data_IF_568654422062
#
_entry.id   IF_568654422062
#
_cell.length_a   1.000
_cell.length_b   1.000
_cell.length_c   1.000
_cell.angle_alpha   90.00
_cell.angle_beta   90.00
_cell.angle_gamma   90.00
#
_symmetry.space_group_name_H-M   'P 1'
#
loop_
_entity.id
_entity.type
_entity.pdbx_description
1 polymer ?
#
# COMPACT_ATOMS: atom_id res chain seq x y z
N UNK A 1 4.24 27.64 -29.63
CA UNK A 1 4.86 26.17 -29.88
C UNK A 1 4.43 25.63 -28.42
N UNK A 2 3.90 24.71 -28.38
CA UNK A 2 3.23 23.53 -26.88
C UNK A 2 4.15 22.16 -27.28
N UNK A 3 5.38 22.39 -25.99
CA UNK A 3 5.62 21.24 -26.26
C UNK A 3 5.20 20.15 -25.15
N UNK A 4 4.20 19.61 -26.36
CA UNK A 4 3.56 17.82 -25.73
C UNK A 4 4.84 17.27 -25.19
N UNK A 5 5.33 17.37 -23.54
CA UNK A 5 6.26 16.82 -23.39
C UNK A 5 5.25 15.17 -23.10
N UNK A 6 6.33 14.21 -24.40
CA UNK A 6 5.16 12.93 -24.19
C UNK A 6 6.38 12.20 -22.63
N UNK A 7 5.62 12.16 -21.78
CA UNK A 7 5.54 11.85 -20.77
C UNK A 7 5.94 9.89 -20.65
N UNK A 8 7.38 10.26 -20.96
CA UNK A 8 7.83 8.69 -20.73
C UNK A 8 6.89 7.67 -19.94
N UNK A 9 7.22 6.57 -20.27
CA UNK A 9 6.12 5.28 -19.68
C UNK A 9 6.50 5.89 -17.76
N UNK A 10 5.49 5.09 -17.39
CA UNK A 10 5.22 5.77 -15.59
C UNK A 10 5.90 3.96 -15.13
N UNK A 11 7.24 3.40 -15.52
CA UNK A 11 7.56 2.92 -15.18
C UNK A 11 8.08 2.21 -13.55
N UNK A 12 8.16 4.04 -13.12
CA UNK A 12 8.72 3.76 -12.08
C UNK A 12 7.63 3.57 -11.06
N UNK A 13 6.40 3.96 -10.99
CA UNK A 13 4.80 3.65 -10.48
C UNK A 13 4.81 2.58 -9.13
N UNK A 14 4.92 1.78 -10.01
CA UNK A 14 4.75 0.16 -9.61
C UNK A 14 5.70 -0.08 -8.25
N UNK A 15 6.80 0.50 -8.32
CA UNK A 15 8.06 0.64 -7.30
C UNK A 15 7.67 1.71 -6.37
N UNK A 16 7.02 2.63 -6.77
CA UNK A 16 6.89 3.59 -6.05
C UNK A 16 5.73 3.08 -4.70
N UNK A 17 4.26 2.46 -5.62
CA UNK A 17 3.24 2.18 -5.26
C UNK A 17 3.96 0.86 -3.94
N UNK A 18 5.08 -0.27 -4.09
CA UNK A 18 5.26 -1.59 -3.47
C UNK A 18 6.05 -0.28 -2.20
N UNK A 19 6.92 0.85 -2.29
CA UNK A 19 7.76 1.06 -1.36
C UNK A 19 6.45 2.11 -0.34
N UNK A 20 5.74 2.57 -1.00
CA UNK A 20 4.67 3.14 -0.15
C UNK A 20 3.41 2.89 0.64
N UNK A 21 3.60 1.74 -0.17
CA UNK A 21 2.47 0.51 0.62
C UNK A 21 3.07 -0.27 1.92
N UNK A 22 4.49 -0.23 2.30
CA UNK A 22 5.64 -0.67 2.97
C UNK A 22 5.85 0.27 4.27
N UNK A 23 6.15 1.66 3.74
CA UNK A 23 6.65 2.65 4.80
C UNK A 23 4.91 2.83 5.43
N UNK A 24 3.95 2.61 4.75
CA UNK A 24 2.66 2.94 5.58
C UNK A 24 2.35 2.48 6.45
N UNK A 25 2.15 0.50 5.94
CA UNK A 25 2.15 -0.65 6.49
C UNK A 25 2.78 -0.92 7.90
N UNK A 26 3.90 -0.18 7.87
CA UNK A 26 5.67 -0.49 9.03
C UNK A 26 5.10 0.92 9.56
N UNK A 27 4.63 1.74 9.53
CA UNK A 27 4.64 2.98 10.24
C UNK A 27 3.52 2.94 11.01
N UNK A 28 1.65 2.83 10.33
CA UNK A 28 0.84 2.75 11.08
C UNK A 28 0.73 1.23 11.90
N UNK A 29 1.58 0.25 11.48
CA UNK A 29 1.54 -1.11 12.82
C UNK A 29 1.94 -0.45 13.70
N UNK A 30 3.77 0.29 13.87
CA UNK A 30 4.21 0.83 14.60
C UNK A 30 2.94 1.72 15.80
N UNK A 31 2.13 3.10 15.10
CA UNK A 31 1.12 3.40 15.93
C UNK A 31 0.34 2.18 16.72
N UNK A 32 -0.01 1.30 16.00
CA UNK A 32 -1.30 0.66 16.75
C UNK A 32 -0.62 -0.36 17.26
N UNK A 33 0.77 -0.48 17.84
CA UNK A 33 0.94 -1.21 19.07
C UNK A 33 1.60 0.35 19.82
N UNK A 34 1.86 1.39 19.77
CA UNK A 34 2.38 2.34 20.24
C UNK A 34 1.07 3.10 21.04
N UNK A 35 -0.30 3.30 20.75
CA UNK A 35 -1.47 3.84 21.02
C UNK A 35 -1.93 3.42 22.55
N UNK A 36 -2.05 1.35 22.20
CA UNK A 36 -3.08 1.04 23.03
C UNK A 36 -1.50 1.14 24.24
N UNK A 37 -0.35 0.69 24.08
CA UNK A 37 0.82 0.69 25.49
C UNK A 37 0.50 2.19 26.16
N UNK A 38 0.36 3.39 24.96
CA UNK A 38 0.09 4.81 26.27
C UNK A 38 -1.39 4.68 26.99
N UNK A 39 -2.14 4.22 26.24
CA UNK A 39 -3.80 4.33 26.51
C UNK A 39 -3.72 3.65 27.85
N UNK A 40 -2.96 2.19 28.16
CA UNK A 40 -2.63 1.57 29.63
C UNK A 40 -2.15 2.07 30.26
N UNK A 41 -1.00 2.50 29.86
CA UNK A 41 0.11 3.56 30.63
C UNK A 41 -0.93 4.76 31.36
N UNK A 42 -2.04 5.40 31.07
CA UNK A 42 -2.89 6.39 31.24
C UNK A 42 -3.81 5.91 32.06
N UNK A 43 -4.00 4.65 32.12
CA UNK A 43 -5.17 4.29 32.62
C UNK A 43 -4.58 3.56 33.86
N UNK A 44 -3.34 2.99 34.24
CA UNK A 44 -2.48 2.43 35.52
C UNK A 44 -2.25 3.92 35.73
N UNK A 45 -1.96 5.01 35.39
CA UNK A 45 -1.48 6.30 36.52
C UNK A 45 -2.74 6.89 37.03
N UNK A 46 -3.73 6.06 37.10
CA UNK A 46 -5.39 6.69 37.73
C UNK A 46 -6.21 8.16 36.92
N UNK A 47 -5.77 8.06 35.56
CA UNK A 47 -6.30 9.36 34.79
C UNK A 47 -7.31 8.60 34.08
N UNK A 48 -8.29 7.63 34.72
CA UNK A 48 -9.41 7.15 33.99
C UNK A 48 -10.49 7.00 35.24
N UNK A 49 -10.15 7.70 36.25
CA UNK A 49 -11.16 7.95 37.66
C UNK A 49 -12.41 8.57 37.15
N UNK A 50 -12.40 9.70 36.19
CA UNK A 50 -13.28 10.21 35.68
C UNK A 50 -13.64 9.54 34.63
N UNK A 51 -15.46 10.33 34.20
CA UNK A 51 -15.89 9.39 32.87
C UNK A 51 -15.54 10.19 31.64
N UNK A 52 -15.20 11.55 31.93
CA UNK A 52 -14.39 11.92 30.67
C UNK A 52 -13.36 11.39 30.47
N UNK A 53 -12.10 11.13 31.76
CA UNK A 53 -10.53 10.32 31.04
C UNK A 53 -10.62 9.16 31.20
N UNK A 54 -11.36 8.16 31.29
CA UNK A 54 -11.99 6.74 30.94
C UNK A 54 -12.35 7.13 29.17
N UNK A 55 -12.88 7.71 29.16
CA UNK A 55 -13.74 7.86 27.41
C UNK A 55 -12.64 8.26 26.72
N UNK A 56 -11.93 9.33 26.65
CA UNK A 56 -11.09 9.59 26.34
C UNK A 56 -9.61 8.60 26.02
N UNK A 57 -9.31 7.78 26.87
CA UNK A 57 -8.38 6.53 26.67
C UNK A 57 -9.27 5.46 25.96
N UNK A 58 -9.93 5.47 26.45
CA UNK A 58 -10.71 4.21 25.63
C UNK A 58 -11.31 4.36 24.14
N UNK A 59 -10.92 5.71 23.33
CA UNK A 59 -11.40 6.44 22.19
C UNK A 59 -10.04 6.20 21.40
N UNK A 60 -8.75 6.29 22.58
CA UNK A 60 -7.66 6.29 21.80
C UNK A 60 -7.22 5.09 22.00
N UNK A 61 -7.60 4.00 22.11
CA UNK A 61 -7.74 2.40 22.50
C UNK A 61 -8.04 2.06 21.46
N UNK A 62 -9.45 2.56 20.82
CA UNK A 62 -10.14 2.27 19.47
C UNK A 62 -9.67 2.74 18.20
N UNK A 63 -8.63 3.48 18.57
CA UNK A 63 -7.96 4.44 17.14
C UNK A 63 -6.76 3.46 16.97
N UNK A 64 -6.48 3.14 17.72
CA UNK A 64 -4.94 1.64 17.85
C UNK A 64 -5.20 0.58 17.00
N UNK A 65 -6.66 0.21 17.66
CA UNK A 65 -6.91 -0.90 17.15
C UNK A 65 -8.14 -0.95 15.54
N UNK A 66 -9.32 -0.50 16.01
CA UNK A 66 -9.82 -0.43 14.24
C UNK A 66 -9.97 0.71 13.70
N UNK A 67 -9.67 1.81 14.31
CA UNK A 67 -9.20 3.13 12.96
C UNK A 67 -8.06 2.85 12.05
N UNK A 68 -6.50 2.65 12.62
CA UNK A 68 -5.94 2.57 11.68
C UNK A 68 -5.93 1.83 11.05
N UNK A 69 -6.65 0.44 11.25
CA UNK A 69 -6.69 -0.75 10.21
C UNK A 69 -7.68 -0.78 9.03
N UNK A 70 -8.68 0.14 9.19
CA UNK A 70 -9.84 0.62 8.24
C UNK A 70 -8.91 1.94 7.69
N UNK A 71 -8.59 2.75 7.77
CA UNK A 71 -7.47 3.52 7.23
C UNK A 71 -6.44 3.07 6.66
N UNK A 72 -5.88 2.01 7.04
CA UNK A 72 -4.68 1.68 6.28
C UNK A 72 -5.52 1.31 4.48
N UNK A 73 -6.65 0.77 4.80
CA UNK A 73 -6.70 -0.31 3.80
C UNK A 73 -7.96 0.69 2.88
N UNK A 74 -8.13 1.87 3.30
CA UNK A 74 -9.20 2.88 2.66
C UNK A 74 -7.43 3.44 1.69
N UNK A 75 -6.47 3.38 2.50
CA UNK A 75 -5.33 4.28 1.52
C UNK A 75 -4.77 3.29 1.05
N UNK A 76 -4.41 1.99 1.04
CA UNK A 76 -4.45 0.95 0.44
C UNK A 76 -5.05 0.64 -1.06
N UNK A 77 -6.36 0.40 -0.78
CA UNK A 77 -7.53 0.22 -2.37
C UNK A 77 -7.00 2.02 -2.73
N UNK A 78 -6.93 3.27 -2.39
CA UNK A 78 -7.16 4.64 -2.40
C UNK A 78 -5.14 4.28 -3.87
N UNK A 79 -4.38 3.79 -3.33
CA UNK A 79 -3.04 3.76 -4.36
C UNK A 79 -3.39 2.85 -5.17
N UNK A 80 -4.16 1.67 -5.00
CA UNK A 80 -4.27 0.87 -6.03
C UNK A 80 -4.84 1.66 -6.97
N UNK A 81 -6.17 1.65 -6.66
CA UNK A 81 -6.67 2.81 -7.82
C UNK A 81 -6.43 3.80 -8.42
N UNK A 82 -5.24 4.51 -8.03
CA UNK A 82 -4.53 5.58 -8.24
C UNK A 82 -3.48 5.15 -9.49
N UNK A 83 -2.97 4.20 -8.61
CA UNK A 83 -1.94 3.18 -10.51
C UNK A 83 -2.43 3.07 -11.47
N UNK A 84 -4.15 2.46 -11.40
CA UNK A 84 -4.60 1.93 -12.11
C UNK A 84 -4.96 2.87 -13.20
N UNK A 85 -5.21 4.61 -12.39
CA UNK A 85 -5.82 5.61 -13.08
C UNK A 85 -4.98 6.54 -13.61
N UNK A 86 -3.56 6.27 -13.31
CA UNK A 86 -2.10 6.52 -14.08
C UNK A 86 -2.24 5.68 -15.07
N UNK A 87 -1.80 4.39 -14.81
CA UNK A 87 -1.85 3.40 -16.12
C UNK A 87 -2.53 3.71 -16.98
N UNK A 88 -3.80 3.92 -16.83
CA UNK A 88 -4.67 4.29 -18.13
C UNK A 88 -4.18 5.64 -18.80
N UNK A 89 -3.91 6.54 -17.86
CA UNK A 89 -3.63 8.24 -19.33
C UNK A 89 -2.12 7.97 -19.52
N UNK A 90 -1.27 7.12 -19.34
CA UNK A 90 -0.14 7.06 -19.90
C UNK A 90 -0.05 6.35 -20.99
N UNK A 91 0.63 7.23 -22.32
CA UNK A 91 1.00 7.37 -23.44
C UNK A 91 2.16 6.70 -23.42
N UNK A 92 2.11 5.53 -24.10
CA UNK A 92 3.64 4.28 -23.98
C UNK A 92 3.84 3.75 -25.17
N UNK A 93 5.23 3.88 -25.44
CA UNK A 93 5.19 2.71 -26.95
C UNK A 93 5.43 1.63 -26.76
N UNK A 94 5.25 0.86 -27.87
CA UNK A 94 5.16 -0.92 -27.16
C UNK A 94 6.86 -1.79 -27.31
N UNK A 95 7.83 -0.57 -27.45
CA UNK A 95 9.30 -1.24 -27.29
C UNK A 95 9.30 -1.56 -25.74
N UNK A 96 8.61 0.18 -25.18
CA UNK A 96 8.61 -0.25 -23.63
C UNK A 96 7.75 -1.20 -22.73
N UNK A 97 7.21 -2.44 -23.64
CA UNK A 97 7.03 -3.47 -22.69
C UNK A 97 7.61 -4.30 -22.41
N UNK A 98 9.04 -4.64 -23.11
CA UNK A 98 9.69 -5.19 -22.16
C UNK A 98 10.50 -4.55 -21.05
N UNK A 99 10.70 -3.37 -20.85
CA UNK A 99 11.73 -2.37 -19.95
C UNK A 99 10.14 -2.58 -18.80
N UNK A 100 9.06 -2.50 -18.93
CA UNK A 100 7.88 -2.47 -17.97
C UNK A 100 7.89 -3.98 -17.16
N UNK A 101 8.73 -4.98 -18.07
CA UNK A 101 8.76 -6.42 -17.37
C UNK A 101 9.51 -6.31 -17.04
N UNK A 102 11.10 -5.84 -17.19
CA UNK A 102 11.81 -5.54 -16.55
C UNK A 102 11.77 -5.15 -15.31
N UNK A 103 11.28 -4.14 -14.83
CA UNK A 103 10.74 -3.34 -13.93
C UNK A 103 9.93 -3.99 -12.95
N UNK A 104 8.93 -4.51 -13.29
CA UNK A 104 8.24 -5.51 -12.56
C UNK A 104 8.77 -6.71 -11.87
N UNK A 105 9.99 -7.16 -12.65
CA UNK A 105 11.05 -8.25 -11.90
C UNK A 105 11.26 -7.75 -10.85
N UNK A 106 12.06 -6.42 -11.15
CA UNK A 106 12.77 -6.16 -9.97
C UNK A 106 11.92 -5.25 -8.73
N UNK A 107 10.47 -5.03 -8.79
CA UNK A 107 9.50 -4.73 -8.16
C UNK A 107 9.02 -6.09 -7.38
N UNK A 108 9.15 -7.42 -8.07
CA UNK A 108 9.05 -8.61 -7.48
C UNK A 108 9.50 -8.85 -6.58
N UNK A 109 10.79 -8.78 -6.47
CA UNK A 109 12.41 -8.74 -5.88
C UNK A 109 12.05 -8.18 -5.24
N UNK A 110 11.80 -7.06 -4.89
CA UNK A 110 12.02 -5.99 -3.95
C UNK A 110 10.72 -6.48 -2.77
N UNK A 111 9.94 -6.56 -3.28
CA UNK A 111 8.78 -7.34 -2.70
C UNK A 111 8.73 -8.71 -1.77
N UNK A 112 9.75 -9.14 -2.29
CA UNK A 112 9.88 -10.60 -2.07
C UNK A 112 10.87 -10.20 -0.62
N UNK A 113 11.66 -9.25 -0.28
CA UNK A 113 13.31 -9.03 0.43
C UNK A 113 11.85 -8.21 1.51
N UNK A 114 10.94 -7.14 1.19
CA UNK A 114 10.30 -6.38 1.90
C UNK A 114 9.22 -7.28 2.50
N UNK A 115 8.98 -7.95 1.85
CA UNK A 115 7.45 -9.04 3.15
C UNK A 115 8.46 -9.87 3.81
N UNK A 116 9.87 -10.50 3.53
CA UNK A 116 10.63 -11.08 4.67
C UNK A 116 11.04 -10.42 5.87
N UNK A 117 11.23 -8.73 6.05
CA UNK A 117 11.31 -7.96 6.70
C UNK A 117 10.26 -8.09 7.65
N UNK A 118 9.05 -7.67 6.74
CA UNK A 118 7.85 -7.63 7.58
C UNK A 118 7.42 -9.26 8.25
N UNK A 119 8.16 -10.42 7.77
CA UNK A 119 7.64 -11.46 8.47
C UNK A 119 8.64 -11.14 9.78
N UNK A 120 9.99 -11.16 9.81
CA UNK A 120 10.99 -10.99 10.66
C UNK A 120 10.09 -9.93 12.03
N UNK A 121 9.56 -9.05 11.36
CA UNK A 121 8.76 -8.27 12.22
C UNK A 121 7.47 -8.86 13.42
N UNK A 122 7.01 -9.64 12.77
CA UNK A 122 5.36 -10.13 12.50
C UNK A 122 6.02 -11.23 14.02
N UNK A 123 7.38 -11.74 13.89
CA UNK A 123 7.80 -12.89 14.83
C UNK A 123 8.07 -12.67 15.93
N UNK A 124 7.97 -11.01 16.19
CA UNK A 124 8.49 -10.34 17.66
C UNK A 124 7.68 -10.71 18.69
N UNK A 125 7.62 -11.39 19.64
CA UNK A 125 6.41 -11.50 20.48
C UNK A 125 5.53 -10.77 21.24
N UNK A 126 6.50 -9.13 21.42
CA UNK A 126 5.85 -8.27 21.69
C UNK A 126 5.25 -7.52 21.00
N UNK A 127 4.63 -8.05 19.71
CA UNK A 127 3.68 -7.88 18.74
C UNK A 127 2.80 -8.16 18.28
N UNK A 128 2.75 -9.67 19.00
CA UNK A 128 1.54 -10.96 18.76
C UNK A 128 -0.17 -10.00 18.81
N UNK A 129 0.06 -9.30 19.89
CA UNK A 129 -1.71 -8.49 20.01
C UNK A 129 -2.02 -7.52 19.02
N UNK A 130 -0.80 -6.82 18.96
CA UNK A 130 -1.06 -5.87 17.20
C UNK A 130 -1.14 -6.38 16.35
N UNK A 131 -0.21 -7.90 15.99
CA UNK A 131 -0.97 -8.44 14.91
C UNK A 131 -1.84 -9.22 15.26
N UNK A 132 -2.30 -9.45 16.00
CA UNK A 132 -4.32 -10.05 15.76
C UNK A 132 -4.89 -9.10 15.82
N UNK A 133 -5.12 -7.69 16.26
CA UNK A 133 -5.92 -6.61 16.33
C UNK A 133 -5.58 -6.13 14.67
N UNK A 134 -4.52 -6.35 13.86
CA UNK A 134 -3.92 -5.31 12.32
C UNK A 134 -4.16 -6.67 11.66
N UNK A 135 -5.50 -7.62 11.83
CA UNK A 135 -5.63 -7.84 10.48
C UNK A 135 -5.33 -8.09 9.09
N UNK A 136 -5.79 -6.91 8.23
CA UNK A 136 -5.70 -6.33 7.49
C UNK A 136 -4.12 -6.14 6.89
N UNK A 137 -3.60 -4.96 7.64
CA UNK A 137 -2.32 -4.57 7.67
C UNK A 137 -1.04 -6.05 7.21
N UNK A 138 -1.73 -7.38 8.37
CA UNK A 138 -0.87 -8.91 7.90
C UNK A 138 -1.02 -9.48 6.65
N UNK A 139 -2.62 -9.16 6.04
CA UNK A 139 -3.28 -9.75 4.94
C UNK A 139 -2.52 -9.00 3.72
N UNK A 140 -2.41 -7.55 3.78
CA UNK A 140 -1.59 -7.60 2.62
C UNK A 140 0.20 -7.34 2.48
N UNK A 141 0.74 -7.77 3.57
CA UNK A 141 2.04 -7.63 3.70
C UNK A 141 2.45 -8.75 3.61
N UNK A 142 1.87 -10.16 4.21
CA UNK A 142 2.00 -11.39 3.60
C UNK A 142 1.93 -11.83 2.44
N UNK A 143 0.75 -10.99 1.47
CA UNK A 143 0.54 -11.31 0.33
C UNK A 143 1.20 -10.51 -0.38
N UNK A 144 2.12 -9.54 -0.34
CA UNK A 144 2.84 -8.54 -0.64
C UNK A 144 3.32 -8.47 -2.03
N UNK A 145 4.22 -9.63 -1.97
CA UNK A 145 4.20 -10.21 -3.37
C UNK A 145 3.30 -10.67 -4.51
N UNK A 146 2.02 -11.13 -4.06
CA UNK A 146 1.00 -12.06 -4.82
C UNK A 146 0.15 -10.27 -5.49
N UNK A 147 -0.07 -9.67 -4.26
CA UNK A 147 -0.42 -8.12 -4.61
C UNK A 147 0.38 -7.53 -5.70
N UNK A 148 1.18 -7.22 -5.64
CA UNK A 148 2.07 -6.60 -6.78
C UNK A 148 2.83 -7.13 -7.92
N UNK A 149 2.04 -8.52 -7.94
CA UNK A 149 2.07 -9.42 -9.23
C UNK A 149 1.14 -8.43 -9.89
N UNK A 150 -0.11 -9.00 -9.06
CA UNK A 150 -1.48 -8.37 -9.47
C UNK A 150 -1.50 -6.89 -9.98
N UNK A 151 -1.70 -6.09 -9.18
CA UNK A 151 -1.58 -4.77 -9.60
C UNK A 151 -0.76 -5.08 -10.48
N UNK A 152 0.97 -5.18 -11.02
CA UNK A 152 1.82 -4.99 -12.13
C UNK A 152 0.98 -5.95 -13.41
N UNK A 153 0.45 -6.58 -13.03
CA UNK A 153 -0.06 -7.53 -14.53
C UNK A 153 -1.11 -6.41 -14.84
N UNK A 154 -2.30 -5.85 -13.90
CA UNK A 154 -3.48 -5.64 -14.33
C UNK A 154 -2.93 -4.13 -15.21
N UNK A 155 -2.12 -3.05 -14.35
CA UNK A 155 -1.48 -1.77 -15.05
C UNK A 155 -0.90 -2.27 -16.73
N UNK A 156 0.12 -3.00 -16.76
CA UNK A 156 0.59 -3.48 -17.91
C UNK A 156 -0.84 -3.98 -18.74
N UNK A 157 -1.77 -4.70 -18.98
CA UNK A 157 -2.93 -4.73 -19.52
C UNK A 157 -3.57 -3.82 -20.03
N UNK A 158 -3.81 -2.60 -18.76
CA UNK A 158 -3.95 -1.54 -19.03
C UNK A 158 -3.29 -0.42 -19.86
N UNK A 159 -2.27 -0.55 -19.74
CA UNK A 159 -1.26 0.31 -20.77
C UNK A 159 -1.43 0.07 -21.64
N UNK A 160 -1.29 -1.33 -22.34
CA UNK A 160 -1.13 -1.88 -23.64
C UNK A 160 -2.34 -2.00 -24.43
N UNK A 161 -3.44 -2.00 -23.75
CA UNK A 161 -4.78 -2.31 -24.58
C UNK A 161 -5.18 -1.26 -25.13
N UNK A 162 -4.80 -0.25 -24.90
CA UNK A 162 -5.09 1.04 -26.53
C UNK A 162 -4.43 1.11 -27.72
N UNK A 163 -3.27 0.22 -27.77
CA UNK A 163 -2.27 0.18 -29.25
C UNK A 163 -3.25 -0.56 -29.84
N UNK A 164 -4.19 -1.57 -29.70
CA UNK A 164 -4.79 -2.30 -30.43
C UNK A 164 -5.90 -1.71 -31.19
N UNK A 165 -6.72 -0.31 -30.61
CA UNK A 165 -7.66 0.32 -31.16
C UNK A 165 -7.38 1.18 -32.22
N UNK A 166 -6.23 1.73 -32.45
CA UNK A 166 -5.63 3.07 -33.12
C UNK A 166 -5.33 2.16 -34.72
N UNK A 167 -5.00 1.20 -35.16
CA UNK A 167 -5.13 1.09 -36.69
C UNK A 167 -6.24 0.55 -37.50
N UNK A 168 -7.81 0.97 -36.75
CA UNK A 168 -8.66 0.80 -37.78
C UNK A 168 -9.31 1.77 -38.24
N UNK A 169 -8.61 3.63 -38.23
CA UNK A 169 -9.63 4.50 -38.41
C UNK A 169 -8.61 5.38 -39.39
N UNK A 170 -7.45 4.87 -40.38
CA UNK A 170 -6.96 5.97 -41.11
C UNK A 170 -7.44 5.80 -42.26
N UNK A 171 -8.70 4.90 -42.92
CA UNK A 171 -9.15 4.83 -44.53
C UNK A 171 -10.43 5.12 -44.73
N UNK A 172 -11.23 6.24 -43.77
CA UNK A 172 -12.19 7.07 -44.43
C UNK A 172 -11.89 8.95 -44.48
#
# INVERSE_FOLDING_TARGET
MKFVQLKKGDLPDMLIFLTTVFILAIGLFILAFVIPTISDGLAVAGLNDSAEGASAIAQMSNIGTNTIQRGFFLIFVGLIMSTMITSFFARTHPVFLFLYIIFLAITIFLATYLGNAYETLSNISIFADTLASQSLINLVMQNIVKISLGVGALSMVILFSKFVSGRGRQDI
#
